data_IF_996892881640
#
_entry.id   IF_996892881640
#
_cell.length_a   1.000
_cell.length_b   1.000
_cell.length_c   1.000
_cell.angle_alpha   90.00
_cell.angle_beta   90.00
_cell.angle_gamma   90.00
#
_symmetry.space_group_name_H-M   'P 1'
#
loop_
_entity.id
_entity.type
_entity.pdbx_description
1 polymer ?
#
# COMPACT_ATOMS: atom_id res chain seq x y z
N UNK A 1 25.25 -14.80 -0.42
CA UNK A 1 24.52 -16.27 -1.69
C UNK A 1 22.87 -15.94 -1.14
N UNK A 2 21.84 -15.69 -2.24
CA UNK A 2 20.19 -15.37 -2.64
C UNK A 2 19.91 -17.23 -1.91
N UNK A 3 19.18 -17.40 -1.53
CA UNK A 3 17.79 -18.45 -1.73
C UNK A 3 16.50 -18.13 -2.34
N UNK A 4 16.21 -18.64 -3.38
CA UNK A 4 15.34 -18.36 -4.50
C UNK A 4 14.24 -19.21 -3.78
N UNK A 5 12.65 -18.73 -4.25
CA UNK A 5 11.72 -19.30 -3.29
C UNK A 5 10.72 -19.42 -4.53
N UNK A 6 10.33 -20.51 -5.18
CA UNK A 6 9.18 -20.63 -5.88
C UNK A 6 8.06 -21.18 -5.93
N UNK A 7 7.33 -21.63 -6.60
CA UNK A 7 5.84 -22.59 -6.41
C UNK A 7 6.59 -23.79 -6.40
N UNK A 8 7.84 -24.11 -6.74
CA UNK A 8 8.43 -25.34 -6.66
C UNK A 8 9.01 -26.01 -5.00
N UNK A 9 9.08 -24.69 -4.26
CA UNK A 9 9.15 -24.57 -2.89
C UNK A 9 8.24 -24.08 -2.09
N UNK A 10 6.84 -24.38 -2.54
CA UNK A 10 5.15 -24.19 -1.55
C UNK A 10 5.01 -22.77 -1.66
N UNK A 11 5.70 -21.72 -2.28
CA UNK A 11 4.44 -20.77 -2.72
C UNK A 11 3.63 -21.07 -3.17
N UNK A 12 2.29 -20.22 -3.33
CA UNK A 12 0.67 -20.46 -3.77
C UNK A 12 0.99 -20.11 -5.07
N UNK A 13 1.35 -18.78 -5.34
CA UNK A 13 1.99 -18.22 -7.14
C UNK A 13 3.35 -17.33 -6.91
N UNK A 14 4.11 -17.20 -8.34
CA UNK A 14 4.92 -16.79 -8.12
C UNK A 14 5.20 -15.23 -8.18
N UNK A 15 3.97 -14.50 -8.31
CA UNK A 15 3.58 -13.13 -8.24
C UNK A 15 3.25 -13.02 -6.31
N UNK A 16 4.58 -12.51 -6.48
CA UNK A 16 4.32 -11.55 -4.68
C UNK A 16 4.38 -10.54 -4.63
N UNK A 17 2.78 -10.22 -4.23
CA UNK A 17 2.27 -8.71 -4.41
C UNK A 17 3.02 -8.01 -2.55
N UNK A 18 2.58 -8.73 -1.70
CA UNK A 18 2.97 -8.21 -0.15
C UNK A 18 3.52 -9.67 0.28
N UNK A 19 4.60 -8.95 1.51
CA UNK A 19 5.26 -9.97 2.40
C UNK A 19 5.04 -8.67 4.02
N UNK A 20 4.89 -9.97 4.62
CA UNK A 20 4.41 -9.07 6.18
C UNK A 20 5.29 -10.34 7.35
N UNK A 21 6.26 -9.80 7.87
CA UNK A 21 6.93 -10.80 9.17
C UNK A 21 5.91 -10.35 10.65
N UNK A 22 5.46 -12.00 11.42
CA UNK A 22 4.12 -11.66 12.06
C UNK A 22 5.36 -11.61 13.10
N UNK A 23 4.25 -11.41 14.53
CA UNK A 23 5.03 -10.90 16.27
C UNK A 23 5.45 -12.54 16.46
N UNK A 24 5.28 -13.98 15.53
CA UNK A 24 6.04 -15.42 15.97
C UNK A 24 6.97 -15.28 15.26
N UNK A 25 7.69 -14.67 14.40
CA UNK A 25 8.61 -14.90 13.23
C UNK A 25 8.10 -15.41 11.62
N UNK A 26 6.87 -15.67 11.69
CA UNK A 26 6.43 -16.24 10.17
C UNK A 26 6.60 -14.98 9.28
N UNK A 27 6.95 -15.63 7.63
CA UNK A 27 6.78 -14.78 6.75
C UNK A 27 5.80 -15.24 6.12
N UNK A 28 4.80 -14.01 6.18
CA UNK A 28 3.74 -13.98 5.04
C UNK A 28 3.56 -13.53 3.68
N UNK A 29 3.47 -14.56 2.66
CA UNK A 29 3.52 -13.60 1.21
C UNK A 29 2.08 -13.57 0.91
N UNK A 30 1.84 -12.89 0.11
CA UNK A 30 0.58 -12.61 -0.53
C UNK A 30 0.71 -12.61 -1.73
N UNK A 31 0.64 -13.91 -2.05
CA UNK A 31 1.05 -14.53 -3.88
C UNK A 31 -0.40 -13.83 -4.92
N UNK A 32 -0.05 -14.09 -5.95
CA UNK A 32 -1.30 -13.92 -7.12
C UNK A 32 -2.42 -14.81 -6.77
N UNK A 33 -2.54 -16.33 -6.59
CA UNK A 33 -3.06 -17.26 -6.23
C UNK A 33 -2.75 -17.39 -4.36
N UNK A 34 -3.30 -17.71 -3.29
CA UNK A 34 -3.57 -17.35 -2.00
C UNK A 34 -2.69 -16.80 -1.27
N UNK A 35 -2.53 -17.12 -0.05
CA UNK A 35 -1.88 -16.61 1.46
C UNK A 35 -0.57 -18.21 1.77
N UNK A 36 1.06 -17.49 1.25
CA UNK A 36 1.87 -18.29 1.39
C UNK A 36 2.17 -18.29 3.27
N UNK A 37 3.02 -19.35 4.28
CA UNK A 37 3.33 -18.27 5.23
C UNK A 37 4.79 -19.63 4.99
N UNK A 38 5.99 -18.53 5.35
CA UNK A 38 7.51 -19.61 5.58
C UNK A 38 7.57 -19.73 7.16
N UNK A 39 7.52 -20.79 7.89
CA UNK A 39 7.82 -20.85 9.18
C UNK A 39 9.63 -21.27 9.61
N UNK A 40 10.63 -20.22 8.92
CA UNK A 40 11.83 -20.15 8.90
C UNK A 40 12.75 -21.98 8.42
N UNK A 41 12.05 -23.17 8.02
CA UNK A 41 12.57 -24.42 7.35
C UNK A 41 11.76 -24.12 6.28
N UNK A 42 10.49 -24.50 5.71
CA UNK A 42 9.56 -24.38 4.57
C UNK A 42 8.48 -23.57 4.74
N UNK A 43 7.93 -23.49 3.11
CA UNK A 43 6.49 -22.69 2.63
C UNK A 43 5.68 -23.21 2.58
N UNK A 44 4.57 -23.16 2.91
CA UNK A 44 3.36 -23.55 2.79
C UNK A 44 2.24 -22.74 2.72
N UNK A 45 1.01 -23.24 1.69
CA UNK A 45 0.16 -22.61 1.54
C UNK A 45 -1.08 -22.76 2.19
N UNK A 46 -1.48 -21.41 2.89
CA UNK A 46 -2.39 -21.46 4.36
C UNK A 46 -3.93 -21.41 3.28
N UNK A 47 -4.48 -22.01 3.91
CA UNK A 47 -6.16 -22.24 3.01
C UNK A 47 -6.66 -22.20 3.89
N UNK A 48 -6.89 -22.18 5.35
CA UNK A 48 -7.76 -21.94 6.29
C UNK A 48 -8.49 -20.85 6.16
N UNK A 49 -9.95 -20.14 6.18
CA UNK A 49 -10.43 -19.33 6.28
C UNK A 49 -12.12 -19.67 7.06
N UNK A 50 -11.94 -18.85 8.19
CA UNK A 50 -13.35 -18.41 8.64
C UNK A 50 -14.51 -17.34 8.12
N UNK A 51 -15.27 -17.18 7.52
CA UNK A 51 -16.54 -16.38 6.91
C UNK A 51 -17.42 -16.46 7.68
N UNK A 52 -17.73 -16.75 9.09
CA UNK A 52 -19.16 -16.88 9.48
C UNK A 52 -19.21 -15.21 10.87
N UNK A 53 -17.98 -14.69 10.67
CA UNK A 53 -17.78 -13.73 11.74
C UNK A 53 -17.76 -12.43 10.99
N UNK A 54 -17.78 -11.95 9.39
CA UNK A 54 -17.58 -10.93 8.48
C UNK A 54 -17.44 -9.94 9.15
N UNK A 55 -18.64 -8.93 10.78
CA UNK A 55 -19.02 -8.15 10.86
C UNK A 55 -17.94 -7.93 12.50
N UNK A 56 -17.72 -8.74 13.03
CA UNK A 56 -16.90 -9.00 14.07
C UNK A 56 -15.42 -8.65 13.94
N UNK A 57 -15.52 -6.62 14.09
CA UNK A 57 -14.14 -6.22 13.73
C UNK A 57 -13.16 -6.18 15.20
N UNK A 58 -12.00 -5.98 15.65
CA UNK A 58 -11.63 -6.23 16.40
C UNK A 58 -10.20 -5.75 16.42
N UNK A 59 -9.26 -5.19 17.31
CA UNK A 59 -8.34 -4.54 17.38
C UNK A 59 -7.33 -6.38 18.13
N UNK A 60 -6.66 -7.04 17.77
CA UNK A 60 -5.34 -7.64 18.80
C UNK A 60 -4.35 -7.36 18.56
N UNK A 61 -3.36 -7.22 19.63
CA UNK A 61 -1.48 -7.49 19.68
C UNK A 61 -1.09 -7.93 18.07
N UNK A 62 -1.67 -9.17 17.82
CA UNK A 62 -0.98 -10.34 17.01
C UNK A 62 -1.76 -9.96 15.71
N UNK A 63 -2.18 -9.03 15.57
CA UNK A 63 -3.41 -8.94 14.37
C UNK A 63 -2.65 -8.88 13.09
N UNK A 64 -2.29 -9.29 11.83
CA UNK A 64 -1.69 -9.04 10.10
C UNK A 64 -3.02 -9.41 10.07
N UNK A 65 -3.29 -8.12 9.13
CA UNK A 65 -4.11 -7.92 8.02
C UNK A 65 -3.66 -8.35 6.23
N UNK A 66 -4.53 -9.15 5.71
CA UNK A 66 -4.34 -9.58 4.75
C UNK A 66 -5.19 -8.52 3.31
N UNK A 67 -4.96 -8.95 2.06
CA UNK A 67 -5.74 -7.93 1.21
C UNK A 67 -7.37 -9.57 1.00
N UNK A 68 -8.41 -9.10 0.70
CA UNK A 68 -9.30 -10.22 0.20
C UNK A 68 -8.80 -10.03 -1.44
N UNK A 69 -10.67 -10.99 -1.78
CA UNK A 69 -10.48 -11.23 -3.49
C UNK A 69 -9.08 -11.57 -4.09
N UNK A 70 -9.08 -12.86 -4.00
CA UNK A 70 -7.55 -13.87 -4.65
C UNK A 70 -8.03 -13.66 -5.89
N UNK A 71 -8.26 -12.71 -6.79
CA UNK A 71 -7.60 -12.57 -8.37
C UNK A 71 -8.55 -13.30 -9.39
N UNK A 72 -9.04 -11.86 -10.42
CA UNK A 72 -9.91 -12.08 -11.20
C UNK A 72 -11.76 -11.83 -11.64
N UNK A 73 -12.41 -12.37 -10.21
CA UNK A 73 -13.22 -11.93 -10.17
C UNK A 73 -13.33 -11.08 -9.02
N UNK A 74 -14.46 -10.06 -8.68
CA UNK A 74 -14.62 -9.60 -7.32
C UNK A 74 -14.71 -10.39 -6.28
N UNK A 75 -15.55 -9.73 -4.63
CA UNK A 75 -15.70 -10.70 -3.84
C UNK A 75 -16.49 -12.14 -4.11
N UNK A 76 -16.14 -12.88 -3.68
CA UNK A 76 -17.53 -14.50 -3.95
C UNK A 76 -18.47 -14.69 -3.47
N UNK A 77 -19.51 -15.83 -3.81
CA UNK A 77 -20.19 -16.31 -2.48
C UNK A 77 -19.89 -16.13 -0.92
N UNK A 78 -18.46 -16.55 -0.70
CA UNK A 78 -18.31 -16.67 0.97
C UNK A 78 -17.86 -15.50 1.44
N UNK A 79 -16.84 -14.94 0.39
CA UNK A 79 -16.68 -13.07 0.86
C UNK A 79 -17.59 -12.41 1.30
N UNK A 80 -18.74 -12.27 0.15
CA UNK A 80 -20.07 -11.56 0.08
C UNK A 80 -19.59 -10.25 0.07
N UNK A 81 -19.25 -9.65 0.46
CA UNK A 81 -18.94 -7.82 0.14
C UNK A 81 -17.05 -8.03 0.01
N UNK A 82 -17.20 -6.53 -0.32
CA UNK A 82 -15.60 -5.77 0.23
C UNK A 82 -14.84 -6.10 1.78
N UNK A 83 -13.29 -6.58 1.46
CA UNK A 83 -13.12 -6.39 2.83
C UNK A 83 -11.69 -6.95 3.05
N UNK A 84 -11.65 -7.71 4.65
CA UNK A 84 -9.86 -8.12 4.61
C UNK A 84 -9.75 -9.27 5.16
N UNK A 85 -9.14 -10.17 5.04
CA UNK A 85 -8.68 -10.87 6.38
C UNK A 85 -7.82 -10.63 7.32
N UNK A 86 -8.14 -11.25 8.08
CA UNK A 86 -7.81 -10.54 9.79
C UNK A 86 -7.36 -12.17 10.41
N UNK A 87 -5.71 -12.09 10.34
CA UNK A 87 -5.36 -13.06 11.08
C UNK A 87 -4.69 -12.71 12.57
N UNK A 88 -4.98 -13.35 13.46
CA UNK A 88 -5.18 -13.18 14.94
C UNK A 88 -4.09 -13.89 15.76
N UNK A 89 -3.10 -14.81 14.82
CA UNK A 89 -2.72 -15.26 15.61
C UNK A 89 -2.81 -16.60 15.79
N UNK A 90 -3.90 -17.29 15.51
CA UNK A 90 -4.65 -18.45 15.47
C UNK A 90 -5.33 -18.77 14.15
N UNK A 91 -6.23 -17.68 13.86
CA UNK A 91 -6.89 -18.15 12.44
C UNK A 91 -7.13 -17.05 11.56
N UNK A 92 -7.32 -16.97 10.47
CA UNK A 92 -7.55 -16.17 9.42
C UNK A 92 -9.28 -15.96 9.53
N UNK A 93 -9.95 -15.31 9.69
CA UNK A 93 -10.88 -14.55 9.40
C UNK A 93 -11.49 -13.47 8.42
N UNK A 94 -12.30 -13.51 8.15
CA UNK A 94 -13.02 -12.40 6.66
C UNK A 94 -13.91 -11.51 7.71
N UNK A 95 -13.57 -9.81 7.06
CA UNK A 95 -13.84 -8.39 7.77
C UNK A 95 -14.54 -7.96 6.72
N UNK A 96 -16.17 -7.75 7.15
CA UNK A 96 -16.26 -6.62 5.71
C UNK A 96 -15.95 -5.49 5.96
N UNK A 97 -15.63 -4.10 4.59
CA UNK A 97 -16.06 -3.10 5.36
C UNK A 97 -17.35 -2.87 5.29
N UNK A 98 -17.31 -1.51 5.85
CA UNK A 98 -18.85 -0.45 6.58
C UNK A 98 -19.28 0.12 5.12
N UNK A 99 -18.59 -0.23 3.47
CA UNK A 99 -19.00 0.39 2.27
C UNK A 99 -19.66 -0.41 1.42
N UNK A 100 -20.53 0.77 1.16
CA UNK A 100 -21.69 0.04 0.10
C UNK A 100 -20.75 0.06 -2.12
N UNK A 101 -20.28 -0.66 -2.65
CA UNK A 101 -20.25 -0.31 -3.76
C UNK A 101 -21.28 -0.14 -4.62
N UNK A 102 -20.61 1.14 -5.25
CA UNK A 102 -21.68 2.27 -6.26
C UNK A 102 -22.24 1.26 -7.21
N UNK A 103 -23.15 1.45 -8.23
CA UNK A 103 -24.35 0.80 -9.01
C UNK A 103 -23.37 0.65 -10.10
N UNK A 104 -21.93 1.19 -10.25
CA UNK A 104 -20.66 1.24 -10.73
C UNK A 104 -19.66 0.28 -11.02
N UNK A 105 -19.95 -0.22 -9.93
CA UNK A 105 -19.01 -1.31 -9.47
C UNK A 105 -19.35 -2.50 -10.12
N UNK A 106 -19.54 -2.53 -11.19
CA UNK A 106 -19.37 -3.60 -12.26
C UNK A 106 -18.77 -5.25 -11.93
N UNK A 107 -17.59 -4.74 -11.63
CA UNK A 107 -16.70 -6.36 -11.38
C UNK A 107 -16.17 -5.90 -9.47
N UNK A 108 -16.82 -5.08 -8.65
CA UNK A 108 -16.85 -5.21 -6.98
C UNK A 108 -15.02 -4.83 -6.67
N UNK A 109 -14.39 -4.13 -7.39
CA UNK A 109 -13.32 -3.85 -7.15
C UNK A 109 -13.35 -2.29 -6.99
N UNK A 110 -13.95 -1.70 -6.28
CA UNK A 110 -13.91 -0.13 -6.17
C UNK A 110 -13.05 -0.16 -4.44
N UNK A 111 -13.28 -1.22 -3.90
CA UNK A 111 -12.45 -1.19 -2.36
C UNK A 111 -11.90 -2.24 -2.04
N UNK A 112 -11.24 -2.47 -3.35
CA UNK A 112 -10.08 -3.66 -3.44
C UNK A 112 -9.08 -3.09 -2.97
N UNK A 113 -7.84 -3.29 -2.05
CA UNK A 113 -6.65 -3.24 -1.57
C UNK A 113 -5.81 -3.33 -2.80
N UNK A 114 -4.57 -2.42 -2.85
CA UNK A 114 -3.43 -2.99 -3.13
C UNK A 114 -2.16 -2.66 -2.52
N UNK A 115 -2.41 -2.46 -1.34
CA UNK A 115 -1.25 -1.52 0.00
C UNK A 115 -0.77 -1.95 0.87
N UNK A 116 -0.10 -2.66 1.48
CA UNK A 116 -0.02 -3.06 2.92
C UNK A 116 -0.95 -2.36 3.55
N UNK A 117 -1.51 -2.56 5.06
CA UNK A 117 -1.80 -2.10 6.23
C UNK A 117 -1.10 -1.50 6.77
N UNK A 118 -1.54 -0.29 7.65
CA UNK A 118 -0.78 0.50 8.34
C UNK A 118 -1.41 0.59 9.52
N UNK A 119 -0.58 0.19 10.67
CA UNK A 119 -1.24 0.20 12.15
C UNK A 119 -0.65 1.85 12.71
N UNK A 120 -1.41 2.52 12.76
CA UNK A 120 -1.43 4.39 13.24
C UNK A 120 -0.45 4.24 14.79
N UNK A 121 -0.30 5.46 14.55
CA UNK A 121 0.34 5.56 16.34
C UNK A 121 -0.44 5.86 17.55
N UNK A 122 -2.01 6.20 16.56
CA UNK A 122 -2.77 6.01 17.89
C UNK A 122 -3.79 4.67 18.10
N UNK A 123 -3.24 3.58 17.83
CA UNK A 123 -3.70 2.02 17.30
C UNK A 123 -4.78 1.89 16.52
N UNK A 124 -5.14 3.08 15.31
CA UNK A 124 -6.02 2.43 14.03
C UNK A 124 -5.59 2.20 13.49
N UNK A 125 -6.22 0.60 12.60
CA UNK A 125 -5.38 -0.03 11.74
C UNK A 125 -6.11 0.62 10.01
N UNK A 126 -5.28 1.35 9.46
CA UNK A 126 -5.56 1.95 7.83
C UNK A 126 -5.35 0.67 6.87
N UNK A 127 -6.38 0.75 5.90
CA UNK A 127 -6.45 0.43 4.69
C UNK A 127 -6.46 1.17 3.45
N UNK A 128 -5.42 1.23 2.38
CA UNK A 128 -5.85 1.90 1.43
C UNK A 128 -6.46 0.90 0.18
N UNK A 129 -7.50 1.50 -0.14
CA UNK A 129 -7.80 0.73 -1.01
C UNK A 129 -8.44 1.61 -2.79
N UNK A 130 -8.94 1.14 -3.70
CA UNK A 130 -9.28 2.04 -5.07
C UNK A 130 -10.40 3.20 -4.83
N UNK A 131 -11.24 3.09 -3.44
CA UNK A 131 -11.96 4.56 -3.19
C UNK A 131 -12.25 4.76 -1.94
N UNK A 132 -11.33 4.48 -1.38
CA UNK A 132 -11.31 5.00 0.29
C UNK A 132 -9.86 4.68 0.75
N UNK A 133 -9.52 5.56 1.43
CA UNK A 133 -8.58 5.18 3.05
C UNK A 133 -9.86 4.90 4.18
N UNK A 134 -9.66 3.85 4.40
CA UNK A 134 -10.49 3.16 5.53
C UNK A 134 -9.42 2.89 6.94
N UNK A 135 -10.17 3.34 7.98
CA UNK A 135 -9.22 2.67 8.84
C UNK A 135 -10.40 2.68 10.03
N UNK A 136 -9.68 2.18 11.54
CA UNK A 136 -10.55 1.15 12.09
C UNK A 136 -9.83 1.18 13.36
N UNK A 137 -10.72 2.04 14.19
CA UNK A 137 -9.95 2.48 16.09
C UNK A 137 -10.31 1.60 16.76
N UNK A 138 -10.56 0.56 16.54
CA UNK A 138 -11.83 -0.91 17.57
C UNK A 138 -12.89 -0.22 17.79
N UNK A 139 -13.81 0.44 17.61
CA UNK A 139 -14.81 0.87 17.92
C UNK A 139 -15.68 1.18 16.34
N UNK A 140 -15.29 2.61 15.96
CA UNK A 140 -15.62 3.15 14.64
C UNK A 140 -14.97 3.15 13.19
N UNK A 141 -15.54 3.17 12.61
CA UNK A 141 -15.18 3.45 10.89
C UNK A 141 -14.83 4.63 10.69
N UNK A 142 -13.34 5.30 10.03
CA UNK A 142 -13.11 6.08 9.53
C UNK A 142 -13.23 6.66 7.73
N UNK A 143 -13.70 6.70 6.87
CA UNK A 143 -13.73 6.66 5.73
C UNK A 143 -13.08 8.00 4.69
N UNK A 144 -12.14 7.85 4.17
CA UNK A 144 -12.15 9.06 3.58
C UNK A 144 -11.64 8.54 1.81
N UNK A 145 -13.03 9.26 1.28
CA UNK A 145 -13.14 8.84 0.11
C UNK A 145 -13.04 10.07 -0.90
N UNK A 146 -13.59 10.27 -2.27
CA UNK A 146 -13.07 11.02 -3.34
C UNK A 146 -13.85 12.45 -2.70
N UNK A 147 -14.75 12.27 -2.33
CA UNK A 147 -16.09 13.45 -1.80
C UNK A 147 -14.67 14.32 -0.78
N UNK A 148 -14.48 13.29 0.53
CA UNK A 148 -13.65 14.13 1.39
C UNK A 148 -12.32 14.93 0.68
N UNK A 149 -11.20 14.45 0.06
CA UNK A 149 -10.46 14.95 -0.85
C UNK A 149 -10.94 15.71 -1.93
N UNK A 150 -12.14 16.19 -1.80
CA UNK A 150 -12.78 17.13 -2.71
C UNK A 150 -12.34 16.49 -3.87
N UNK A 151 -11.97 15.45 -4.44
CA UNK A 151 -11.75 15.04 -6.04
C UNK A 151 -13.12 15.09 -6.66
N UNK A 152 -12.51 15.54 -8.07
CA UNK A 152 -13.85 15.50 -9.00
C UNK A 152 -13.29 14.21 -10.18
N UNK A 153 -14.52 14.08 -11.17
CA UNK A 153 -14.30 13.12 -12.46
C UNK A 153 -13.49 13.44 -12.86
N UNK A 154 -13.07 14.45 -12.99
CA UNK A 154 -11.94 14.88 -13.94
C UNK A 154 -10.79 14.97 -13.56
N UNK A 155 -10.32 14.54 -12.21
CA UNK A 155 -9.34 14.27 -11.42
C UNK A 155 -8.94 13.12 -11.47
N UNK A 156 -9.30 12.05 -12.19
CA UNK A 156 -9.66 10.87 -11.57
C UNK A 156 -9.60 10.77 -10.29
N UNK A 157 -10.93 9.63 -10.07
CA UNK A 157 -10.55 9.67 -8.38
C UNK A 157 -9.77 9.05 -7.95
N UNK A 158 -10.41 8.52 -6.38
CA UNK A 158 -9.13 7.79 -5.57
C UNK A 158 -8.35 6.45 -6.63
N UNK A 159 -7.74 6.10 -6.42
CA UNK A 159 -6.48 4.70 -6.56
C UNK A 159 -5.33 4.44 -6.11
N UNK A 160 -5.52 4.29 -4.29
CA UNK A 160 -4.52 4.27 -3.89
C UNK A 160 -3.44 2.92 -3.95
N UNK A 161 -2.37 3.56 -3.61
CA UNK A 161 -1.29 2.38 -4.29
C UNK A 161 -0.03 2.33 -3.43
N UNK A 162 -0.26 3.54 -2.47
CA UNK A 162 0.69 3.21 -1.41
C UNK A 162 0.19 4.38 -0.19
N UNK A 163 0.13 3.98 0.78
CA UNK A 163 -0.04 4.75 1.95
C UNK A 163 0.90 4.46 3.05
N UNK A 164 1.50 5.50 4.12
CA UNK A 164 2.18 5.77 5.28
C UNK A 164 1.42 6.77 6.32
N UNK A 165 1.71 6.19 7.58
CA UNK A 165 1.80 7.85 8.70
C UNK A 165 2.78 8.29 9.10
N UNK A 166 3.12 9.12 8.52
CA UNK A 166 4.28 10.01 8.58
C UNK A 166 5.29 10.30 10.03
N UNK A 167 5.71 10.80 10.90
CA UNK A 167 6.39 11.00 12.34
C UNK A 167 5.79 11.99 13.00
N UNK A 168 4.95 12.84 12.12
CA UNK A 168 4.01 13.75 12.52
C UNK A 168 2.74 13.57 12.87
N UNK A 169 2.12 12.27 12.25
CA UNK A 169 0.93 11.70 12.48
C UNK A 169 0.50 12.06 11.08
N UNK A 170 0.92 12.73 10.03
CA UNK A 170 -0.05 12.61 8.90
C UNK A 170 0.16 11.44 8.33
N UNK A 171 -1.20 10.76 7.45
CA UNK A 171 -1.34 10.27 6.28
C UNK A 171 -0.99 10.66 4.70
N UNK A 172 0.10 9.98 4.38
CA UNK A 172 0.12 10.19 3.15
C UNK A 172 0.01 9.02 2.39
N UNK A 173 -0.77 9.63 0.81
CA UNK A 173 -1.21 8.44 0.09
C UNK A 173 -0.40 8.73 -1.18
N UNK A 174 0.10 7.53 -1.91
CA UNK A 174 0.28 8.00 -3.25
C UNK A 174 -1.07 7.79 -4.25
N UNK A 175 -1.14 8.27 -4.76
CA UNK A 175 -2.42 8.11 -5.72
C UNK A 175 -2.03 7.97 -7.13
N UNK A 176 -2.54 7.13 -7.80
CA UNK A 176 -2.40 6.99 -9.67
C UNK A 176 -3.58 7.40 -10.08
N UNK A 177 -3.44 8.93 -10.37
CA UNK A 177 -4.17 9.72 -11.21
C UNK A 177 -4.19 10.71 -10.84
N UNK A 178 -4.53 11.71 -9.45
CA UNK A 178 -4.55 12.86 -8.91
C UNK A 178 -3.51 12.95 -7.78
N UNK A 179 -2.18 12.26 -8.14
CA UNK A 179 -0.83 12.21 -7.56
C UNK A 179 -1.02 12.02 -5.99
N UNK A 180 -0.25 12.70 -4.78
CA UNK A 180 -0.10 12.77 -3.48
C UNK A 180 -1.25 13.38 -3.09
N UNK A 181 -1.68 12.83 -2.02
CA UNK A 181 -3.05 13.26 -1.09
C UNK A 181 -2.24 12.96 0.23
N UNK A 182 -2.44 14.39 0.89
CA UNK A 182 -2.41 13.98 2.38
C UNK A 182 -3.43 14.66 3.50
N UNK A 183 -3.72 14.19 4.61
CA UNK A 183 -4.77 14.17 5.58
C UNK A 183 -4.13 14.11 7.09
N UNK A 184 -4.20 15.41 7.63
CA UNK A 184 -3.26 15.63 8.58
C UNK A 184 -3.84 15.36 10.12
N UNK A 185 -5.32 15.02 9.93
CA UNK A 185 -6.05 14.43 11.22
C UNK A 185 -7.21 15.77 11.20
N UNK A 186 -7.22 16.06 10.50
CA UNK A 186 -8.13 17.42 10.26
C UNK A 186 -8.71 18.16 9.18
N UNK A 187 -7.48 18.35 8.09
CA UNK A 187 -7.87 18.72 7.11
C UNK A 187 -6.55 17.71 5.75
N UNK A 188 -7.75 17.73 4.48
CA UNK A 188 -6.74 17.07 3.28
C UNK A 188 -6.51 18.02 2.48
N UNK A 189 -5.59 17.42 1.53
CA UNK A 189 -4.93 18.27 0.89
C UNK A 189 -4.52 17.54 -0.42
N UNK A 190 -4.27 18.44 -1.58
CA UNK A 190 -4.08 17.51 -2.61
C UNK A 190 -2.21 18.35 -2.70
N UNK A 191 -1.84 17.69 -2.18
CA UNK A 191 0.16 18.41 -2.19
C UNK A 191 0.58 18.11 -3.73
N UNK A 192 -0.05 17.54 -4.79
CA UNK A 192 0.65 17.30 -6.29
C UNK A 192 0.19 18.62 -6.97
N UNK A 193 -0.79 18.91 -6.68
CA UNK A 193 -2.18 19.78 -7.10
C UNK A 193 -1.16 21.52 -6.46
N UNK A 194 -1.36 21.67 -5.28
CA UNK A 194 -0.84 22.17 -3.72
C UNK A 194 1.13 22.90 -4.49
N UNK A 195 1.35 21.54 -4.76
CA UNK A 195 3.00 22.11 -5.38
C UNK A 195 3.09 22.37 -6.82
N UNK A 196 2.27 22.28 -7.53
CA UNK A 196 1.98 22.60 -9.18
C UNK A 196 3.13 21.48 -9.81
N UNK A 197 2.40 20.30 -9.31
CA UNK A 197 3.53 19.28 -9.99
C UNK A 197 2.53 18.44 -10.69
N UNK A 198 1.79 18.83 -11.51
CA UNK A 198 0.77 18.24 -12.35
C UNK A 198 1.38 17.81 -13.36
N UNK A 199 1.12 17.26 -14.74
CA UNK A 199 1.58 17.21 -16.47
C UNK A 199 1.60 18.40 -16.64
N UNK A 200 0.43 19.29 -16.73
CA UNK A 200 -0.01 20.86 -17.32
C UNK A 200 1.36 21.56 -16.29
N UNK A 201 2.10 21.87 -15.50
CA UNK A 201 2.82 22.25 -14.38
C UNK A 201 4.25 22.52 -14.58
N UNK A 202 4.39 20.91 -14.77
CA UNK A 202 5.79 19.94 -15.45
C UNK A 202 5.96 19.78 -16.85
N UNK A 203 5.21 19.94 -17.75
CA UNK A 203 5.21 19.92 -19.30
C UNK A 203 5.71 18.36 -19.17
N UNK A 204 5.35 17.68 -18.33
CA UNK A 204 5.28 15.93 -18.68
C UNK A 204 5.93 15.11 -17.49
N UNK A 205 6.46 15.74 -16.85
CA UNK A 205 7.09 14.98 -15.71
C UNK A 205 6.23 15.35 -14.34
N UNK A 206 5.58 14.85 -14.05
CA UNK A 206 4.61 15.09 -12.76
C UNK A 206 4.34 13.77 -11.66
N UNK A 207 3.76 14.42 -10.53
CA UNK A 207 3.57 13.67 -9.26
C UNK A 207 2.26 12.86 -9.47
N UNK A 208 1.57 13.21 -10.34
CA UNK A 208 0.30 12.39 -10.76
C UNK A 208 -0.16 11.15 -10.69
N UNK A 209 1.39 10.44 -11.40
CA UNK A 209 1.26 8.95 -11.36
C UNK A 209 1.57 8.33 -10.19
N UNK A 210 1.71 8.90 -8.78
CA UNK A 210 2.47 8.21 -7.86
C UNK A 210 1.65 6.81 -7.59
N UNK A 211 2.53 5.93 -6.97
CA UNK A 211 3.04 4.11 -6.69
C UNK A 211 3.15 4.08 -5.64
N UNK A 212 4.44 4.40 -5.19
CA UNK A 212 5.10 4.16 -3.68
C UNK A 212 5.15 5.00 -2.87
N UNK A 213 5.60 5.58 -1.56
CA UNK A 213 5.32 6.29 -0.90
C UNK A 213 6.21 6.00 0.61
N UNK A 214 7.57 6.33 1.18
CA UNK A 214 7.86 6.05 2.41
C UNK A 214 8.42 6.94 2.82
N UNK A 215 8.87 7.20 4.53
CA UNK A 215 9.82 7.94 5.40
C UNK A 215 10.72 7.32 5.86
N UNK A 216 11.93 8.20 5.64
CA UNK A 216 13.30 7.75 5.99
C UNK A 216 13.42 7.99 7.90
N UNK A 217 14.56 7.62 8.19
CA UNK A 217 15.05 7.98 9.21
C UNK A 217 14.90 9.67 9.72
N UNK A 218 15.35 10.45 8.60
CA UNK A 218 15.35 12.13 9.46
C UNK A 218 13.70 12.68 8.84
N UNK A 219 12.90 12.18 8.12
CA UNK A 219 11.38 12.43 8.39
C UNK A 219 11.26 13.06 6.98
N UNK A 220 12.01 12.99 5.85
CA UNK A 220 12.02 13.05 4.58
C UNK A 220 11.12 11.65 3.57
N UNK A 221 9.64 12.72 3.04
CA UNK A 221 9.17 12.18 2.57
C UNK A 221 9.27 11.81 0.67
N UNK A 222 9.44 9.80 1.08
CA UNK A 222 9.92 9.76 -0.50
C UNK A 222 8.44 8.99 -1.57
N UNK A 223 8.49 9.23 -2.44
CA UNK A 223 7.46 8.81 -3.40
C UNK A 223 8.10 8.50 -5.07
N UNK A 224 7.66 7.21 -4.86
CA UNK A 224 7.84 6.38 -6.13
C UNK A 224 7.04 6.42 -7.33
N UNK A 225 7.05 6.86 -8.31
CA UNK A 225 6.15 6.87 -9.35
C UNK A 225 5.71 5.81 -10.73
N UNK A 226 5.10 6.07 -11.64
CA UNK A 226 5.07 5.28 -12.60
C UNK A 226 5.98 5.41 -13.64
N UNK A 227 6.31 6.62 -13.85
CA UNK A 227 7.03 7.07 -15.19
C UNK A 227 7.97 8.20 -14.70
N UNK A 228 7.81 8.92 -13.54
CA UNK A 228 8.63 10.07 -13.07
C UNK A 228 9.60 9.74 -12.24
N UNK A 229 10.07 8.56 -11.98
CA UNK A 229 11.28 7.68 -10.78
C UNK A 229 10.42 8.50 -10.07
N UNK A 230 11.74 8.88 -8.69
CA UNK A 230 11.45 8.99 -7.54
C UNK A 230 11.63 10.38 -7.29
N UNK A 231 10.35 11.06 -6.04
CA UNK A 231 10.43 12.01 -5.78
C UNK A 231 10.88 12.60 -4.18
N UNK A 232 11.37 13.49 -3.74
CA UNK A 232 12.01 13.87 -2.55
C UNK A 232 11.65 15.08 -1.85
N UNK A 233 10.61 14.99 -0.71
CA UNK A 233 10.70 15.85 0.27
C UNK A 233 10.72 15.93 1.76
N UNK A 234 11.65 17.32 1.59
CA UNK A 234 12.75 17.31 2.81
C UNK A 234 11.55 18.41 3.52
N UNK A 235 10.09 18.50 3.94
CA UNK A 235 9.85 19.52 4.20
C UNK A 235 9.76 20.81 4.04
N UNK A 236 10.58 21.20 2.80
CA UNK A 236 10.64 22.75 2.30
C UNK A 236 10.81 22.53 0.80
N UNK A 237 11.94 21.25 0.41
CA UNK A 237 12.24 21.58 -0.74
C UNK A 237 11.90 20.08 -1.34
N UNK A 238 11.52 20.18 -3.07
CA UNK A 238 11.15 18.93 -3.50
C UNK A 238 12.20 18.84 -4.61
N UNK A 239 12.26 17.86 -4.52
CA UNK A 239 13.87 17.20 -5.30
C UNK A 239 13.33 15.94 -6.28
N UNK A 240 13.31 15.89 -7.53
CA UNK A 240 12.88 14.86 -8.66
C UNK A 240 14.13 14.10 -9.23
N UNK A 241 14.13 12.77 -8.99
CA UNK A 241 15.13 11.82 -9.30
C UNK A 241 14.56 11.22 -10.85
N UNK A 242 15.70 10.92 -11.75
CA UNK A 242 14.83 10.04 -12.95
C UNK A 242 16.34 9.58 -13.23
N UNK A 243 16.11 8.99 -14.72
CA UNK A 243 17.42 8.19 -15.18
C UNK A 243 18.49 8.76 -14.91
N UNK A 244 18.87 9.64 -15.18
CA UNK A 244 19.68 10.64 -15.32
C UNK A 244 20.34 10.60 -13.73
N UNK A 245 20.28 10.30 -12.89
CA UNK A 245 20.28 10.46 -11.47
C UNK A 245 20.56 8.95 -10.79
N UNK A 246 20.98 8.09 -11.54
CA UNK A 246 21.01 6.36 -11.71
C UNK A 246 20.38 5.37 -11.15
N UNK A 247 18.56 6.21 -11.73
CA UNK A 247 17.91 5.04 -11.61
C UNK A 247 17.55 4.72 -13.43
N UNK A 248 17.18 3.65 -13.76
CA UNK A 248 17.06 2.77 -14.63
C UNK A 248 15.22 3.64 -15.25
N UNK A 249 15.04 3.21 -16.14
CA UNK A 249 13.89 3.18 -16.64
C UNK A 249 12.96 2.69 -15.55
N UNK A 250 12.15 3.52 -14.30
CA UNK A 250 11.44 2.62 -13.76
C UNK A 250 10.39 3.23 -13.52
N UNK A 251 9.13 2.49 -13.42
CA UNK A 251 8.14 2.17 -12.45
C UNK A 251 8.59 1.89 -11.42
N UNK A 252 8.46 2.72 -10.20
CA UNK A 252 8.93 2.47 -8.70
C UNK A 252 7.66 1.90 -8.23
N UNK A 253 7.67 0.38 -7.84
CA UNK A 253 6.42 0.15 -7.75
C UNK A 253 6.70 -0.01 -6.04
N UNK A 254 7.37 -0.09 -5.55
CA UNK A 254 7.59 0.01 -3.80
C UNK A 254 8.71 0.88 -3.26
N UNK A 255 8.79 1.22 -2.46
CA UNK A 255 9.66 1.70 -1.06
C UNK A 255 9.75 1.10 0.02
N UNK A 256 10.39 0.35 0.73
CA UNK A 256 11.17 -0.49 1.46
C UNK A 256 11.88 0.55 2.69
N UNK A 257 11.44 0.12 3.83
CA UNK A 257 12.25 0.75 4.95
C UNK A 257 12.81 -0.79 5.51
N UNK A 258 13.82 -1.15 5.65
CA UNK A 258 14.67 -1.93 6.43
C UNK A 258 14.66 -1.56 8.27
N UNK A 259 15.33 -2.86 9.05
CA UNK A 259 14.83 -2.61 10.15
C UNK A 259 16.17 -1.20 10.95
N UNK A 260 17.00 -0.69 10.12
CA UNK A 260 18.04 -0.09 10.45
C UNK A 260 17.29 1.88 10.53
N UNK A 261 16.53 1.53 9.35
CA UNK A 261 15.42 2.69 8.94
C UNK A 261 16.16 3.36 7.39
N UNK A 262 17.11 2.48 6.84
CA UNK A 262 17.09 2.58 5.48
C UNK A 262 16.59 2.55 4.59
N UNK A 263 15.93 3.42 2.81
CA UNK A 263 15.08 3.18 2.09
C UNK A 263 15.72 2.44 1.31
N UNK A 264 14.78 1.43 0.89
CA UNK A 264 15.35 0.68 -0.61
C UNK A 264 14.19 1.00 -1.46
N UNK A 265 14.51 0.86 -2.91
CA UNK A 265 13.39 1.36 -3.86
C UNK A 265 13.51 0.11 -4.95
N UNK A 266 12.35 -0.70 -5.15
CA UNK A 266 11.85 -1.07 -6.11
C UNK A 266 11.65 -0.53 -7.01
N UNK A 267 11.94 -1.72 -8.33
CA UNK A 267 10.85 -1.09 -9.61
C UNK A 267 11.82 -2.54 -10.73
N UNK A 268 11.92 -1.51 -12.02
CA UNK A 268 12.66 -2.54 -12.88
C UNK A 268 14.43 -2.48 -12.23
N UNK A 269 14.26 -3.37 -11.05
CA UNK A 269 15.90 -3.56 -9.94
C UNK A 269 15.31 -3.10 -9.07
N UNK A 270 16.32 -3.03 -7.97
CA UNK A 270 16.83 -2.86 -6.51
C UNK A 270 17.57 -1.45 -6.68
N UNK A 271 17.14 -0.41 -5.97
CA UNK A 271 17.91 0.85 -6.01
C UNK A 271 18.09 1.52 -4.26
N UNK A 272 19.49 1.82 -4.26
CA UNK A 272 19.76 2.78 -2.86
C UNK A 272 19.93 3.85 -2.90
N UNK A 273 19.55 5.43 -2.10
CA UNK A 273 19.66 6.58 -2.57
C UNK A 273 21.48 6.69 -1.90
N UNK A 274 22.29 7.47 -2.69
CA UNK A 274 23.77 7.07 -2.06
C UNK A 274 23.75 8.77 -1.38
N UNK A 275 23.03 9.40 -0.83
CA UNK A 275 22.85 11.00 -0.66
C UNK A 275 23.10 11.94 -2.01
N UNK A 276 23.23 11.55 -3.37
CA UNK A 276 23.25 12.18 -3.95
C UNK A 276 22.64 11.91 -5.66
N UNK A 277 22.64 10.24 -5.29
CA UNK A 277 21.70 9.85 -6.60
C UNK A 277 21.45 8.14 -6.26
N UNK A 278 21.03 7.25 -7.22
CA UNK A 278 20.78 6.26 -6.79
C UNK A 278 22.00 5.38 -7.45
N UNK A 279 22.00 4.26 -6.38
CA UNK A 279 23.13 2.82 -6.87
C UNK A 279 22.28 1.98 -7.20
N UNK A 280 22.42 1.18 -8.54
CA UNK A 280 21.67 -0.24 -8.25
C UNK A 280 22.26 -0.82 -8.05
N UNK A 281 21.73 -1.81 -6.90
CA UNK A 281 21.99 -3.14 -5.87
C UNK A 281 21.59 -4.06 -6.77
N UNK A 282 20.92 -4.52 -7.68
CA UNK A 282 20.28 -5.64 -8.00
C UNK A 282 19.56 -5.42 -9.27
#
# INVERSE_FOLDING_TARGET
MFQYFTTQDGLSHNQVRNIYEDKNGLIWFECGEGLSVYDGQKISVYKERNYDSTGEWKIGDKDIWFKADQIGSGYNDLERASGVYQYDGKKLSYRTFPVIPGSDDVHGFQYSISTPFVRGKNGTIWFGTYKALIGYNGKDFKILNDEFFGLTKEERGLHIRGFIEDRKGNLWMANNGSGVLVYDGKEAINFTTKHKLTKEDTKGNSLERAYSIGEDAEGIIWIGTVDSGVWKYDGTSITNFTEKDGLGPTFISTIYKNKQGELWFGGNGVYRFNGKSFDRIY
#
